data_IF_953203779898
#
_entry.id   IF_953203779898
#
_cell.length_a   1.000
_cell.length_b   1.000
_cell.length_c   1.000
_cell.angle_alpha   90.00
_cell.angle_beta   90.00
_cell.angle_gamma   90.00
#
_symmetry.space_group_name_H-M   'P 1'
#
loop_
_entity.id
_entity.type
_entity.pdbx_description
1 polymer ?
#
# COMPACT_ATOMS: atom_id res chain seq x y z
N UNK A 1 -10.19 19.90 19.54
CA UNK A 1 -11.13 19.94 20.63
C UNK A 1 -9.54 20.44 21.64
N UNK A 2 -9.24 21.07 22.50
CA UNK A 2 -8.34 20.78 23.75
C UNK A 2 -8.39 19.24 24.48
N UNK A 3 -7.15 18.81 23.98
CA UNK A 3 -6.59 17.49 24.31
C UNK A 3 -7.44 16.08 23.92
N UNK A 4 -8.29 16.78 22.72
CA UNK A 4 -9.37 15.13 22.32
C UNK A 4 -10.51 15.03 23.13
N UNK A 5 -10.78 16.28 23.91
CA UNK A 5 -11.95 16.00 24.80
C UNK A 5 -13.13 15.97 24.42
N UNK A 6 -13.38 16.33 23.16
CA UNK A 6 -14.72 15.73 22.30
C UNK A 6 -14.98 14.16 21.63
N UNK A 7 -13.46 14.11 21.55
CA UNK A 7 -13.52 12.11 20.65
C UNK A 7 -13.89 11.40 22.19
N UNK A 8 -13.67 12.05 23.20
CA UNK A 8 -13.33 11.23 24.89
C UNK A 8 -14.90 11.06 25.25
N UNK A 9 -15.54 12.16 25.10
CA UNK A 9 -16.67 12.31 25.63
C UNK A 9 -17.69 11.17 24.49
N UNK A 10 -17.26 11.02 23.06
CA UNK A 10 -18.43 9.94 22.10
C UNK A 10 -17.72 8.51 22.39
N UNK A 11 -16.58 8.70 23.06
CA UNK A 11 -15.84 7.11 23.61
C UNK A 11 -16.96 6.87 24.17
N UNK A 12 -17.01 7.39 25.72
CA UNK A 12 -17.83 7.52 27.04
C UNK A 12 -19.22 6.72 26.62
N UNK A 13 -19.90 7.49 25.90
CA UNK A 13 -21.24 6.97 25.24
C UNK A 13 -21.07 5.81 23.89
N UNK A 14 -20.19 5.60 23.60
CA UNK A 14 -20.36 4.38 22.85
C UNK A 14 -19.95 3.50 23.62
N UNK A 15 -19.63 3.59 25.56
CA UNK A 15 -19.60 2.15 26.09
C UNK A 15 -17.89 1.50 26.40
N UNK A 16 -17.07 2.47 25.41
CA UNK A 16 -15.64 2.32 25.82
C UNK A 16 -14.83 1.98 24.33
N UNK A 17 -16.34 2.29 23.05
CA UNK A 17 -15.42 1.69 21.81
C UNK A 17 -14.12 2.67 21.42
N UNK A 18 -13.43 1.89 20.96
CA UNK A 18 -12.60 2.72 20.32
C UNK A 18 -12.56 3.59 19.15
N UNK A 19 -12.22 5.19 18.89
CA UNK A 19 -12.73 5.80 18.10
C UNK A 19 -10.80 6.61 17.37
N UNK A 20 -10.66 6.13 16.02
CA UNK A 20 -9.52 6.39 15.12
C UNK A 20 -9.79 7.78 14.30
N UNK A 21 -9.43 9.11 14.79
CA UNK A 21 -9.62 10.05 13.66
C UNK A 21 -8.54 10.27 12.50
N UNK A 22 -8.90 10.06 11.20
CA UNK A 22 -7.77 10.02 10.11
C UNK A 22 -7.87 11.72 9.71
N UNK A 23 -7.20 11.66 8.86
CA UNK A 23 -7.40 12.94 7.31
C UNK A 23 -7.67 12.06 6.53
N UNK A 24 -9.17 12.69 5.68
CA UNK A 24 -9.38 12.81 4.48
C UNK A 24 -8.36 13.25 3.16
N UNK A 25 -8.07 12.85 2.37
CA UNK A 25 -7.57 13.10 0.93
C UNK A 25 -8.20 12.38 -0.06
N UNK A 26 -7.82 13.47 -1.12
CA UNK A 26 -8.83 13.26 -2.42
C UNK A 26 -7.95 12.24 -3.47
N UNK A 27 -6.86 11.74 -3.15
CA UNK A 27 -5.83 10.89 -3.70
C UNK A 27 -5.74 9.94 -2.80
N UNK A 28 -6.11 8.56 -3.69
CA UNK A 28 -6.60 7.39 -3.00
C UNK A 28 -5.16 6.53 -2.39
N UNK A 29 -4.20 7.20 -2.91
CA UNK A 29 -2.28 6.34 -2.28
C UNK A 29 -2.54 7.19 -0.93
N UNK A 30 -2.61 8.38 -0.38
CA UNK A 30 -2.45 9.43 0.62
C UNK A 30 -4.01 8.81 1.51
N UNK A 31 -5.02 8.74 1.18
CA UNK A 31 -6.17 8.34 2.28
C UNK A 31 -5.97 7.01 2.47
N UNK A 32 -5.39 6.09 1.51
CA UNK A 32 -5.43 4.38 2.05
C UNK A 32 -4.48 4.54 3.46
N UNK A 33 -3.00 5.22 3.24
CA UNK A 33 -1.86 5.63 4.04
C UNK A 33 -3.03 6.28 5.35
N UNK A 34 -3.82 7.26 5.21
CA UNK A 34 -3.70 7.77 6.44
C UNK A 34 -4.87 6.73 7.05
N UNK A 35 -5.61 6.07 6.28
CA UNK A 35 -7.24 5.16 7.03
C UNK A 35 -6.51 4.04 7.43
N UNK A 36 -4.83 3.31 7.39
CA UNK A 36 -4.60 1.95 8.14
C UNK A 36 -3.68 2.16 9.79
N UNK A 37 -3.67 4.93 9.67
CA UNK A 37 -3.29 4.77 11.25
C UNK A 37 -4.31 4.38 12.36
N UNK A 38 -2.82 3.75 13.75
CA UNK A 38 -2.10 4.48 13.30
C UNK A 38 -0.60 3.67 13.41
N UNK A 39 -1.03 2.69 12.17
CA UNK A 39 0.41 1.79 11.45
C UNK A 39 1.36 2.97 10.59
N UNK A 40 2.52 2.87 10.23
CA UNK A 40 3.30 3.77 9.35
C UNK A 40 3.58 2.71 8.56
N UNK A 41 2.85 3.35 7.37
CA UNK A 41 2.62 2.58 5.52
C UNK A 41 4.20 3.28 5.02
N UNK A 42 4.47 2.30 4.70
CA UNK A 42 6.33 2.97 4.01
C UNK A 42 5.71 3.24 2.62
N UNK A 43 5.11 2.37 1.88
CA UNK A 43 4.52 2.33 0.23
C UNK A 43 3.52 1.78 0.15
N UNK A 44 2.45 2.85 -1.25
CA UNK A 44 1.14 1.89 -1.69
C UNK A 44 1.53 2.16 -3.42
N UNK A 45 1.03 0.39 -3.26
CA UNK A 45 0.42 0.35 -4.83
C UNK A 45 -0.79 0.35 -5.38
N UNK A 46 -1.20 0.61 -6.06
CA UNK A 46 -2.57 0.71 -6.40
C UNK A 46 -2.89 0.06 -8.14
N UNK A 47 -3.71 -1.22 -7.86
CA UNK A 47 -4.60 -1.58 -8.75
C UNK A 47 -5.93 -1.19 -9.44
N UNK A 48 -5.48 -0.40 -10.00
CA UNK A 48 -7.14 0.67 -10.19
C UNK A 48 -7.93 -0.39 -10.64
N UNK A 49 -7.59 -0.92 -11.59
CA UNK A 49 -8.59 -2.55 -12.53
C UNK A 49 -9.41 -2.73 -11.33
N UNK A 50 -8.55 -3.85 -10.51
CA UNK A 50 -9.20 -4.46 -9.30
C UNK A 50 -9.63 -3.93 -8.11
N UNK A 51 -9.44 -2.53 -8.52
CA UNK A 51 -9.96 -2.05 -7.07
C UNK A 51 -8.94 -2.19 -5.66
N UNK A 52 -8.19 -2.59 -5.93
CA UNK A 52 -7.11 -3.14 -4.76
C UNK A 52 -5.86 -2.21 -4.74
N UNK A 53 -5.15 -2.43 -3.43
CA UNK A 53 -4.37 -1.63 -3.11
C UNK A 53 -3.05 -2.44 -2.01
N UNK A 54 -1.88 -2.43 -2.69
CA UNK A 54 -0.57 -3.15 -1.81
C UNK A 54 -0.22 -2.48 -0.80
N UNK A 55 -0.24 -2.53 0.48
CA UNK A 55 0.60 -1.63 1.40
C UNK A 55 1.28 -2.22 2.21
N UNK A 56 2.89 -1.63 1.94
CA UNK A 56 4.01 -2.01 2.90
C UNK A 56 4.00 -0.89 4.07
N UNK A 57 4.36 -2.13 5.31
CA UNK A 57 4.83 -1.74 6.88
C UNK A 57 5.55 -2.19 7.09
N UNK A 58 6.55 -1.59 7.83
CA UNK A 58 7.73 -2.14 8.52
C UNK A 58 7.33 -3.53 9.26
N UNK A 59 7.98 -4.73 9.38
CA UNK A 59 7.86 -5.84 10.29
C UNK A 59 6.85 -5.47 11.53
N UNK A 60 8.01 -4.59 12.21
CA UNK A 60 7.01 -4.68 13.42
C UNK A 60 5.43 -3.97 14.21
N UNK A 61 5.21 -3.41 12.24
CA UNK A 61 4.03 -2.89 12.65
C UNK A 61 3.21 -4.09 11.68
N UNK A 62 3.11 -5.10 11.17
CA UNK A 62 2.34 -5.50 10.47
C UNK A 62 1.27 -6.11 11.55
N UNK A 63 1.29 -6.54 12.27
CA UNK A 63 0.12 -6.74 13.66
C UNK A 63 -0.37 -5.64 13.78
N UNK A 64 0.15 -4.67 14.22
CA UNK A 64 -0.76 -3.54 14.36
C UNK A 64 -1.68 -2.76 12.67
N UNK A 65 -1.01 -3.18 11.73
CA UNK A 65 -1.58 -2.41 10.73
C UNK A 65 -3.12 -3.34 10.08
N UNK A 66 -2.64 -4.92 10.47
CA UNK A 66 -4.07 -5.77 10.46
C UNK A 66 -4.93 -5.40 11.72
N UNK A 67 -4.53 -5.48 12.71
CA UNK A 67 -5.16 -5.02 13.90
C UNK A 67 -5.73 -6.81 14.36
N UNK A 68 -6.57 -6.65 15.56
CA UNK A 68 -7.12 -7.29 16.45
C UNK A 68 -8.38 -8.05 15.05
N UNK A 69 -7.64 -9.06 14.53
CA UNK A 69 -8.94 -10.18 13.50
C UNK A 69 -9.08 -9.98 12.54
N UNK A 70 -8.12 -8.75 12.08
CA UNK A 70 -7.93 -7.90 10.61
C UNK A 70 -8.80 -6.70 10.79
N UNK A 71 -9.32 -6.43 11.67
CA UNK A 71 -10.29 -5.27 12.12
C UNK A 71 -9.95 -4.12 11.57
N UNK A 72 -8.80 -3.10 11.48
CA UNK A 72 -7.92 -2.15 10.89
C UNK A 72 -8.26 -2.33 9.80
N UNK A 73 -7.74 -3.19 9.18
CA UNK A 73 -7.62 -3.72 7.94
C UNK A 73 -8.92 -3.44 7.02
N UNK A 74 -9.92 -4.23 7.71
CA UNK A 74 -10.91 -4.62 7.26
C UNK A 74 -12.16 -3.26 7.31
N UNK A 75 -11.84 -2.33 8.30
CA UNK A 75 -12.53 -0.68 8.97
C UNK A 75 -11.74 -0.04 7.50
N UNK A 76 -10.73 -0.01 7.25
CA UNK A 76 -9.71 1.03 6.00
C UNK A 76 -10.21 0.12 4.88
N UNK A 77 -10.66 -0.86 4.67
CA UNK A 77 -11.22 -1.20 3.39
C UNK A 77 -12.41 -0.15 3.13
N UNK A 78 -13.45 -0.71 4.35
CA UNK A 78 -14.88 -0.35 3.95
C UNK A 78 -14.60 1.30 4.29
N UNK A 79 -13.74 1.79 4.54
CA UNK A 79 -13.36 3.55 4.86
C UNK A 79 -13.53 3.90 3.18
N UNK A 80 -12.24 3.24 2.91
CA UNK A 80 -11.75 3.53 1.35
C UNK A 80 -12.36 3.31 -0.04
N UNK A 81 -13.02 2.39 -0.01
CA UNK A 81 -13.99 1.58 -0.82
C UNK A 81 -13.15 0.27 -1.37
N UNK A 82 -11.41 0.34 -1.32
CA UNK A 82 -10.18 -0.24 -1.61
C UNK A 82 -10.13 -1.61 -1.24
N UNK A 83 -9.37 -2.52 -1.71
CA UNK A 83 -9.62 -4.05 -1.54
C UNK A 83 -8.47 -3.58 -0.32
N UNK A 84 -7.46 -3.66 0.57
CA UNK A 84 -6.15 -3.31 1.46
C UNK A 84 -5.56 -4.61 1.45
N UNK A 85 -4.59 -4.98 1.08
CA UNK A 85 -3.12 -6.28 0.72
C UNK A 85 -2.09 -5.80 1.71
N UNK A 86 -1.53 -6.05 2.94
CA UNK A 86 -1.12 -5.50 3.52
C UNK A 86 0.74 -6.60 3.58
N UNK A 87 1.70 -6.01 3.15
CA UNK A 87 3.13 -6.76 3.32
C UNK A 87 4.14 -5.81 3.96
N UNK A 88 5.05 -7.00 4.73
CA UNK A 88 5.77 -6.38 5.30
C UNK A 88 7.05 -5.25 4.57
N UNK A 89 8.04 -5.16 4.60
CA UNK A 89 9.31 -4.48 4.17
C UNK A 89 10.25 -5.64 3.61
N UNK A 90 10.24 -6.68 4.23
CA UNK A 90 11.18 -8.11 4.09
C UNK A 90 10.35 -8.83 2.73
N UNK A 91 9.28 -9.10 2.90
CA UNK A 91 8.52 -9.34 1.38
C UNK A 91 8.37 -8.73 0.21
N UNK A 92 8.59 -7.19 0.16
CA UNK A 92 8.86 -6.61 -0.71
C UNK A 92 10.25 -6.41 -1.40
N UNK A 93 11.38 -6.32 -0.78
CA UNK A 93 12.39 -6.81 -1.27
C UNK A 93 12.92 -8.05 -2.46
N UNK A 94 11.93 -8.74 -1.95
CA UNK A 94 12.62 -10.70 -2.52
C UNK A 94 11.40 -10.12 -3.79
N UNK A 95 10.45 -9.27 -3.96
CA UNK A 95 9.61 -8.88 -5.23
C UNK A 95 9.96 -7.87 -6.08
N UNK A 96 11.21 -6.92 -5.95
CA UNK A 96 11.85 -5.89 -6.57
C UNK A 96 13.21 -6.82 -6.95
N UNK A 97 13.49 -7.69 -6.59
CA UNK A 97 14.64 -8.39 -7.73
C UNK A 97 14.32 -8.95 -8.49
N UNK A 98 12.97 -9.45 -8.84
CA UNK A 98 12.12 -10.31 -9.62
C UNK A 98 11.39 -9.37 -10.66
N UNK A 99 11.62 -8.21 -10.36
CA UNK A 99 11.08 -7.29 -11.71
C UNK A 99 12.22 -6.32 -12.21
N UNK A 100 13.48 -6.24 -11.76
CA UNK A 100 14.42 -5.49 -11.98
C UNK A 100 14.97 -6.45 -13.53
N UNK A 101 14.94 -7.85 -12.73
CA UNK A 101 15.09 -9.01 -13.90
C UNK A 101 14.83 -9.34 -15.09
N UNK A 102 13.55 -9.07 -15.31
CA UNK A 102 12.68 -8.96 -16.32
C UNK A 102 12.92 -7.86 -17.24
N UNK A 103 13.51 -6.87 -16.31
CA UNK A 103 13.97 -5.07 -17.20
C UNK A 103 15.00 -5.54 -17.83
N UNK A 104 15.67 -6.20 -16.83
CA UNK A 104 17.30 -6.28 -18.06
C UNK A 104 17.29 -6.81 -19.45
N UNK A 105 16.73 -7.83 -19.20
CA UNK A 105 16.51 -9.02 -20.01
C UNK A 105 15.66 -8.75 -21.28
N UNK A 106 14.59 -7.68 -20.97
CA UNK A 106 13.43 -7.45 -22.24
C UNK A 106 14.85 -6.07 -23.01
N UNK A 107 15.50 -5.45 -22.09
CA UNK A 107 16.49 -4.63 -22.47
C UNK A 107 18.30 -5.23 -23.73
N UNK A 108 17.99 -6.35 -22.86
CA UNK A 108 19.11 -7.00 -23.80
C UNK A 108 19.06 -7.42 -25.22
N UNK A 109 17.75 -8.19 -24.56
CA UNK A 109 16.91 -9.02 -26.33
C UNK A 109 16.33 -7.44 -27.07
N UNK A 110 15.98 -6.42 -26.87
CA UNK A 110 15.56 -5.11 -27.79
C UNK A 110 17.12 -4.66 -28.71
N UNK A 111 18.02 -4.51 -27.48
CA UNK A 111 19.45 -4.85 -28.25
C UNK A 111 19.68 -5.28 -29.03
N UNK A 112 19.93 -6.58 -28.89
CA UNK A 112 20.32 -7.16 -29.43
C UNK A 112 19.41 -7.35 -30.74
N UNK A 113 18.27 -7.35 -30.82
CA UNK A 113 17.17 -7.83 -31.92
C UNK A 113 17.58 -5.76 -32.79
N UNK A 114 17.99 -4.89 -32.73
CA UNK A 114 18.05 -4.05 -33.49
C UNK A 114 19.33 -4.09 -33.97
N UNK A 115 20.51 -4.46 -33.42
CA UNK A 115 21.98 -4.66 -34.06
C UNK A 115 22.10 -5.58 -34.90
N UNK A 116 20.98 -6.90 -34.98
CA UNK A 116 20.63 -7.71 -36.20
C UNK A 116 20.27 -6.89 -37.51
N UNK A 117 19.01 -6.09 -37.04
CA UNK A 117 18.21 -5.68 -38.11
C UNK A 117 18.65 -4.45 -38.84
N UNK A 118 19.74 -3.90 -38.15
CA UNK A 118 20.69 -2.94 -39.09
C UNK A 118 21.94 -3.39 -39.68
N UNK A 119 22.24 -4.92 -39.54
CA UNK A 119 23.08 -5.04 -39.89
C UNK A 119 22.62 -5.92 -41.43
N UNK A 120 21.04 -6.61 -41.72
CA UNK A 120 20.40 -7.06 -42.45
C UNK A 120 20.19 -5.80 -43.64
N UNK A 121 20.09 -4.51 -43.46
CA UNK A 121 19.66 -3.84 -44.12
C UNK A 121 21.22 -2.98 -44.71
N UNK A 122 22.04 -3.05 -44.39
CA UNK A 122 23.18 -3.04 -44.82
C UNK A 122 23.94 -4.16 -45.78
N UNK A 123 23.55 -5.21 -46.13
CA UNK A 123 23.63 -5.86 -47.64
C UNK A 123 22.55 -5.51 -49.03
#
# INVERSE_FOLDING_TARGET
GHKGMRVQAIVQELKGEKIDVVKWSSDPTEFIANALSPAKVLAVELFSEEKMARVVVPDYQLSLAIGKEGQNARLAAKLTGWKIDIKNESQDEENLEDKEGESEEELEEQEVEQELEVQEELE
#
